data_IF_118984151291
#
_entry.id   IF_118984151291
#
_cell.length_a   1.000
_cell.length_b   1.000
_cell.length_c   1.000
_cell.angle_alpha   90.00
_cell.angle_beta   90.00
_cell.angle_gamma   90.00
#
_symmetry.space_group_name_H-M   'P 1'
#
loop_
_entity.id
_entity.type
_entity.pdbx_description
1 polymer ?
#
# COMPACT_ATOMS: atom_id res chain seq x y z
N UNK A 1 -38.76 -27.26 10.35
CA UNK A 1 -38.77 -25.98 10.18
C UNK A 1 -36.77 -26.00 10.39
N UNK A 2 -35.96 -26.36 9.85
CA UNK A 2 -35.00 -26.12 9.26
C UNK A 2 -34.37 -25.03 8.85
N UNK A 3 -33.79 -23.78 9.26
CA UNK A 3 -33.31 -22.75 8.43
C UNK A 3 -31.77 -23.31 8.12
N UNK A 4 -31.77 -22.97 6.82
CA UNK A 4 -30.26 -22.92 5.94
C UNK A 4 -29.95 -22.03 5.88
N UNK A 5 -28.75 -22.29 7.06
CA UNK A 5 -27.88 -20.55 6.87
C UNK A 5 -26.87 -20.32 5.57
N UNK A 6 -27.57 -19.42 4.72
CA UNK A 6 -26.23 -19.21 3.81
C UNK A 6 -25.48 -18.42 3.97
N UNK A 7 -24.37 -19.03 3.76
CA UNK A 7 -23.38 -18.78 4.09
C UNK A 7 -22.70 -17.74 2.98
N UNK A 8 -23.29 -16.27 2.77
CA UNK A 8 -22.95 -15.27 1.89
C UNK A 8 -20.88 -15.15 1.70
N UNK A 9 -20.69 -15.82 0.63
CA UNK A 9 -19.15 -15.82 0.64
C UNK A 9 -19.28 -13.93 -0.03
N UNK A 10 -18.80 -13.54 0.51
CA UNK A 10 -18.46 -11.83 -0.16
C UNK A 10 -16.64 -11.93 -0.44
N UNK A 11 -16.62 -12.47 -1.05
CA UNK A 11 -14.78 -12.38 -1.70
C UNK A 11 -14.67 -12.05 -3.06
N UNK A 12 -15.32 -10.59 -3.47
CA UNK A 12 -15.14 -9.73 -4.59
C UNK A 12 -14.01 -8.45 -4.16
N UNK A 13 -12.51 -8.84 -4.22
CA UNK A 13 -12.12 -7.81 -3.54
C UNK A 13 -11.66 -7.63 -5.14
N UNK A 14 -12.31 -6.18 -6.06
CA UNK A 14 -12.21 -5.63 -7.37
C UNK A 14 -11.05 -4.85 -7.40
N UNK A 15 -9.90 -5.37 -8.14
CA UNK A 15 -7.97 -4.75 -7.83
C UNK A 15 -8.15 -4.48 -9.47
N UNK A 16 -8.17 -2.65 -9.81
CA UNK A 16 -8.38 -2.24 -10.86
C UNK A 16 -6.62 -2.24 -11.61
N UNK A 17 -5.48 -3.10 -10.95
CA UNK A 17 -4.12 -2.94 -11.07
C UNK A 17 -3.64 -4.40 -11.32
N UNK A 18 -4.54 -5.50 -11.69
CA UNK A 18 -3.90 -6.68 -12.32
C UNK A 18 -2.78 -6.65 -13.24
N UNK A 19 -1.70 -7.47 -12.64
CA UNK A 19 -0.91 -7.69 -13.79
C UNK A 19 -0.32 -8.89 -15.12
N UNK A 20 -1.33 -8.95 -15.77
CA UNK A 20 -1.58 -10.47 -16.81
C UNK A 20 -0.55 -9.98 -18.00
N UNK A 21 0.56 -10.33 -17.43
CA UNK A 21 1.85 -10.01 -18.31
C UNK A 21 1.84 -10.94 -19.59
N UNK A 22 0.95 -12.60 -20.13
CA UNK A 22 0.32 -12.99 -21.05
C UNK A 22 -0.49 -12.11 -21.80
N UNK A 23 -1.24 -11.40 -21.66
CA UNK A 23 -2.08 -10.95 -22.22
C UNK A 23 -1.23 -8.98 -22.64
N UNK A 24 -0.82 -8.93 -21.79
CA UNK A 24 -0.23 -7.32 -22.12
C UNK A 24 0.78 -8.14 -22.95
N UNK A 25 1.66 -8.72 -23.34
CA UNK A 25 2.83 -8.86 -24.45
C UNK A 25 1.67 -9.27 -25.55
N UNK A 26 0.34 -9.55 -25.99
CA UNK A 26 -0.35 -9.05 -26.91
C UNK A 26 -1.14 -7.81 -27.02
N UNK A 27 -1.54 -7.45 -26.27
CA UNK A 27 -2.50 -6.54 -25.86
C UNK A 27 -1.76 -4.78 -26.06
N UNK A 28 -0.42 -4.74 -24.89
CA UNK A 28 0.11 -3.35 -25.23
C UNK A 28 1.91 -4.07 -25.44
N UNK A 29 2.48 -4.46 -26.41
CA UNK A 29 3.92 -4.75 -25.79
C UNK A 29 4.55 -4.18 -25.37
N UNK A 30 3.94 -2.65 -25.96
CA UNK A 30 5.54 -1.32 -25.56
C UNK A 30 5.14 -1.55 -23.80
N UNK A 31 3.87 -1.94 -23.03
CA UNK A 31 4.23 -1.59 -21.80
C UNK A 31 4.34 -2.83 -21.14
N UNK A 32 4.31 -4.14 -22.02
CA UNK A 32 4.99 -5.67 -22.03
C UNK A 32 6.82 -5.26 -21.84
N UNK A 33 7.48 -4.40 -22.46
CA UNK A 33 8.34 -4.09 -22.87
C UNK A 33 9.15 -3.75 -21.67
N UNK A 34 8.47 -1.99 -21.26
CA UNK A 34 8.96 -1.55 -20.00
C UNK A 34 8.94 -1.72 -19.09
N UNK A 35 8.21 -3.26 -18.86
CA UNK A 35 7.82 -3.77 -17.51
C UNK A 35 9.09 -5.07 -17.37
N UNK A 36 9.61 -5.72 -18.30
CA UNK A 36 11.09 -6.32 -18.59
C UNK A 36 11.82 -5.28 -18.01
N UNK A 37 11.88 -4.44 -19.04
CA UNK A 37 13.09 -3.47 -19.02
C UNK A 37 13.24 -3.43 -17.37
N UNK A 38 12.01 -2.89 -16.59
CA UNK A 38 12.21 -2.07 -15.52
C UNK A 38 12.96 -3.84 -14.40
N UNK A 39 12.13 -4.95 -14.66
CA UNK A 39 12.41 -5.95 -13.66
C UNK A 39 13.80 -6.46 -14.15
N UNK A 40 14.61 -6.39 -15.03
CA UNK A 40 15.82 -6.44 -15.63
C UNK A 40 16.67 -4.93 -14.52
N UNK A 41 16.26 -4.14 -14.27
CA UNK A 41 16.66 -2.75 -13.82
C UNK A 41 16.61 -3.27 -12.23
N UNK A 42 15.71 -3.88 -11.77
CA UNK A 42 15.83 -4.13 -10.47
C UNK A 42 16.84 -5.16 -9.97
N UNK A 43 16.75 -6.06 -10.76
CA UNK A 43 17.43 -7.24 -10.50
C UNK A 43 19.07 -6.46 -10.23
N UNK A 44 19.43 -6.32 -11.44
CA UNK A 44 20.85 -5.31 -11.56
C UNK A 44 21.05 -4.30 -10.08
N UNK A 45 20.42 -3.55 -10.34
CA UNK A 45 20.59 -2.58 -9.14
C UNK A 45 20.73 -2.78 -7.90
N UNK A 46 19.53 -4.18 -7.10
CA UNK A 46 19.63 -4.46 -6.04
C UNK A 46 20.62 -5.59 -6.12
N UNK A 47 21.58 -5.67 -7.29
CA UNK A 47 22.95 -6.78 -6.87
C UNK A 47 23.80 -5.99 -6.55
N UNK A 48 23.62 -4.51 -7.10
CA UNK A 48 25.22 -3.70 -7.37
C UNK A 48 24.90 -2.56 -6.50
N UNK A 49 24.27 -2.76 -5.43
CA UNK A 49 24.10 -1.29 -4.51
C UNK A 49 24.53 -1.63 -3.31
N UNK A 50 25.72 -0.68 -2.57
CA UNK A 50 25.54 -0.19 -1.30
C UNK A 50 25.00 0.43 -0.43
N UNK A 51 23.83 0.18 0.34
CA UNK A 51 22.67 0.44 0.89
C UNK A 51 22.80 2.17 1.46
N UNK A 52 23.13 2.56 0.66
CA UNK A 52 24.15 4.48 1.35
C UNK A 52 23.27 5.35 0.85
N UNK A 53 21.99 5.04 -0.04
CA UNK A 53 21.16 6.45 -0.26
C UNK A 53 19.69 6.52 0.09
N UNK A 54 19.34 5.93 0.82
CA UNK A 54 17.84 6.04 0.70
C UNK A 54 17.81 7.05 2.03
N UNK A 55 16.27 8.04 2.02
CA UNK A 55 15.72 8.80 2.67
C UNK A 55 15.53 7.89 3.93
N UNK A 56 16.32 7.93 4.87
CA UNK A 56 16.35 7.09 6.23
C UNK A 56 15.89 8.24 7.23
N UNK A 57 15.08 7.80 7.91
CA UNK A 57 15.16 8.72 9.41
C UNK A 57 16.87 7.94 10.14
N UNK A 58 16.75 8.90 11.04
CA UNK A 58 17.72 9.03 12.05
C UNK A 58 17.94 6.96 12.70
N UNK A 59 17.10 6.49 12.83
CA UNK A 59 17.25 4.99 13.37
C UNK A 59 17.08 3.90 12.20
N UNK A 60 17.43 4.28 10.54
CA UNK A 60 16.78 2.83 9.87
C UNK A 60 15.31 2.98 9.05
N UNK A 61 14.59 4.21 9.28
CA UNK A 61 13.33 3.99 8.84
C UNK A 61 13.19 4.15 7.59
N UNK A 62 12.09 4.02 6.66
CA UNK A 62 11.93 4.59 5.32
C UNK A 62 10.72 5.58 5.50
N UNK A 63 10.81 7.15 5.56
CA UNK A 63 8.88 7.97 5.64
C UNK A 63 8.65 8.00 4.31
N UNK A 64 7.44 7.54 4.01
CA UNK A 64 6.98 7.56 2.97
C UNK A 64 5.59 9.30 3.31
N UNK A 65 5.96 10.24 3.24
CA UNK A 65 4.55 11.29 2.94
C UNK A 65 3.78 11.67 2.54
N UNK A 66 2.41 11.42 3.37
CA UNK A 66 1.15 10.88 2.44
C UNK A 66 0.06 12.09 2.48
N UNK A 67 -0.42 12.30 1.25
CA UNK A 67 -1.37 13.58 1.15
C UNK A 67 -2.74 12.51 0.25
N UNK A 68 -4.06 12.98 1.24
CA UNK A 68 -5.32 12.31 0.82
C UNK A 68 -6.12 13.76 0.11
N UNK A 69 -6.26 12.80 -1.63
CA UNK A 69 -7.07 13.82 -1.92
C UNK A 69 -8.30 13.11 -1.83
N UNK A 70 -9.35 14.05 -0.99
CA UNK A 70 -11.02 13.23 -0.97
C UNK A 70 -11.70 14.22 -2.03
N UNK A 71 -12.40 13.47 -2.82
CA UNK A 71 -13.48 13.42 -3.75
C UNK A 71 -14.74 13.74 -3.67
N UNK A 72 -15.52 14.11 -3.65
CA UNK A 72 -16.99 14.35 -3.17
C UNK A 72 -17.78 14.91 -3.98
N UNK A 73 -19.03 14.45 -4.64
CA UNK A 73 -19.91 15.02 -5.65
C UNK A 73 -21.12 15.79 -5.13
N UNK A 74 -21.18 16.01 -3.98
CA UNK A 74 -22.22 17.49 -3.03
C UNK A 74 -23.08 17.31 -2.58
N UNK A 75 -23.66 15.56 -2.49
CA UNK A 75 -25.21 14.96 -2.74
C UNK A 75 -25.44 14.73 -1.19
N UNK A 76 -24.56 14.47 0.03
CA UNK A 76 -24.05 13.88 0.71
C UNK A 76 -23.70 14.67 1.93
N UNK A 77 -24.09 15.67 3.13
CA UNK A 77 -23.44 16.42 3.69
C UNK A 77 -22.59 15.30 4.99
N UNK A 78 -23.10 14.12 5.05
CA UNK A 78 -22.56 13.18 5.83
C UNK A 78 -21.34 12.58 5.46
N UNK A 79 -21.01 12.50 4.41
CA UNK A 79 -19.80 12.42 3.61
C UNK A 79 -18.66 13.33 3.03
N UNK A 80 -19.89 14.78 3.47
CA UNK A 80 -18.36 15.86 3.46
C UNK A 80 -17.52 16.16 4.28
N UNK A 81 -17.46 15.09 5.41
CA UNK A 81 -16.73 15.63 6.39
C UNK A 81 -15.94 13.73 6.43
N UNK A 82 -15.04 13.03 6.09
CA UNK A 82 -14.69 12.20 6.44
C UNK A 82 -13.31 12.69 7.66
N UNK A 83 -14.59 12.04 8.75
CA UNK A 83 -13.81 12.50 9.95
C UNK A 83 -12.05 12.18 9.79
N UNK A 84 -11.17 13.13 9.77
CA UNK A 84 -9.83 12.84 10.19
C UNK A 84 -9.45 12.01 10.95
N UNK A 85 -10.23 11.22 12.15
CA UNK A 85 -10.33 9.98 12.07
C UNK A 85 -10.53 8.70 11.32
N UNK A 86 -11.35 8.98 10.16
CA UNK A 86 -10.67 8.01 8.86
C UNK A 86 -9.73 7.49 8.36
N UNK A 87 -9.01 9.02 8.22
CA UNK A 87 -7.76 9.30 7.27
C UNK A 87 -6.48 8.84 8.60
N UNK A 88 -6.83 9.08 9.87
CA UNK A 88 -5.77 8.54 10.98
C UNK A 88 -5.98 7.12 10.98
N UNK A 89 -7.11 6.70 10.91
CA UNK A 89 -6.85 5.03 10.86
C UNK A 89 -6.32 4.12 9.99
N UNK A 90 -6.14 4.67 8.23
CA UNK A 90 -6.10 3.91 7.36
C UNK A 90 -4.37 4.07 7.66
N UNK A 91 -3.77 5.64 7.97
CA UNK A 91 -2.31 5.31 8.27
C UNK A 91 -1.94 4.38 9.14
N UNK A 92 -2.54 4.56 10.52
CA UNK A 92 -2.71 3.40 11.60
C UNK A 92 -2.87 2.35 10.71
N UNK A 93 -3.42 1.82 10.18
CA UNK A 93 -3.73 0.28 9.76
C UNK A 93 -2.06 0.59 8.59
N UNK A 94 -1.85 1.21 7.64
CA UNK A 94 -0.32 0.93 7.03
C UNK A 94 0.75 0.94 7.86
N UNK A 95 0.94 1.79 8.85
CA UNK A 95 1.87 1.63 9.86
C UNK A 95 2.17 0.51 10.45
N UNK A 96 0.66 -0.46 10.82
CA UNK A 96 0.88 -1.78 11.71
C UNK A 96 0.87 -2.93 10.61
N UNK A 97 0.57 -2.52 9.47
CA UNK A 97 1.17 -3.60 8.55
C UNK A 97 2.41 -3.35 8.02
N UNK A 98 3.12 -2.22 7.45
CA UNK A 98 4.29 -2.46 7.33
C UNK A 98 5.34 -2.52 8.33
N UNK A 99 5.63 -2.17 9.37
CA UNK A 99 6.28 -2.51 10.75
C UNK A 99 5.55 -3.60 11.56
N UNK A 100 4.99 -4.48 10.49
CA UNK A 100 4.99 -5.81 11.35
C UNK A 100 4.07 -5.89 12.79
N UNK A 101 3.44 -4.83 13.01
CA UNK A 101 2.80 -4.28 14.88
C UNK A 101 1.24 -4.66 14.53
N UNK A 102 0.60 -5.15 13.60
CA UNK A 102 -0.77 -6.04 13.32
C UNK A 102 -0.97 -6.64 14.20
N UNK A 103 -2.09 -6.55 14.63
CA UNK A 103 -2.00 -7.66 15.92
C UNK A 103 -2.87 -8.92 15.41
N UNK A 104 -3.35 -9.11 14.32
CA UNK A 104 -3.39 -10.19 13.42
C UNK A 104 -2.30 -10.92 12.93
N UNK A 105 -0.92 -10.39 13.04
CA UNK A 105 0.08 -11.08 12.93
C UNK A 105 0.11 -12.68 13.68
N UNK A 106 -0.34 -12.80 14.53
CA UNK A 106 -0.62 -13.86 15.25
C UNK A 106 -1.50 -15.30 14.91
N UNK A 107 -1.72 -14.40 13.78
CA UNK A 107 -2.81 -15.50 12.87
C UNK A 107 -1.17 -15.96 11.39
N UNK A 108 -0.56 -15.46 11.10
CA UNK A 108 0.34 -15.86 10.82
C UNK A 108 0.86 -17.34 10.81
N UNK A 109 0.44 -18.55 9.71
CA UNK A 109 0.75 -19.99 9.89
C UNK A 109 2.32 -20.08 9.89
N UNK A 110 2.50 -21.36 11.29
CA UNK A 110 3.93 -21.51 11.42
C UNK A 110 4.93 -21.50 9.88
N UNK A 111 4.37 -22.54 8.84
CA UNK A 111 5.36 -22.29 8.00
C UNK A 111 5.68 -21.39 7.50
N UNK A 112 4.91 -20.13 7.54
CA UNK A 112 5.25 -18.62 6.69
C UNK A 112 6.03 -17.76 7.69
N UNK A 113 6.23 -18.10 8.91
CA UNK A 113 6.69 -17.41 10.07
C UNK A 113 7.79 -16.72 9.44
N UNK A 114 8.83 -17.59 9.26
CA UNK A 114 10.49 -17.40 9.02
C UNK A 114 10.38 -16.08 7.64
N UNK A 115 9.07 -15.76 6.77
CA UNK A 115 9.17 -14.86 5.83
C UNK A 115 8.46 -13.98 6.15
N UNK A 116 7.85 -13.93 7.07
CA UNK A 116 7.42 -12.50 7.32
C UNK A 116 8.23 -11.66 7.95
N UNK A 117 7.68 -10.65 7.68
CA UNK A 117 8.98 -9.24 8.05
C UNK A 117 8.25 -7.84 8.49
N UNK A 118 9.43 -7.13 9.71
CA UNK A 118 8.97 -5.75 9.39
C UNK A 118 10.05 -5.10 8.09
N UNK A 119 9.17 -4.44 7.30
CA UNK A 119 9.83 -3.89 5.99
C UNK A 119 10.13 -2.26 6.25
N UNK A 120 9.93 -1.99 7.64
CA UNK A 120 10.71 -0.79 8.30
C UNK A 120 10.23 0.56 7.44
N UNK A 121 9.07 0.90 6.74
CA UNK A 121 8.61 1.84 6.53
C UNK A 121 7.39 2.40 7.61
N UNK A 122 7.56 3.75 7.42
CA UNK A 122 6.27 4.52 7.99
C UNK A 122 5.95 5.31 6.98
N UNK A 123 4.70 5.58 7.86
CA UNK A 123 3.07 6.59 6.49
C UNK A 123 3.37 7.69 7.80
N UNK A 124 3.35 9.26 7.31
CA UNK A 124 3.11 10.12 7.86
C UNK A 124 2.31 11.11 6.61
N UNK A 125 1.20 11.63 7.65
CA UNK A 125 0.68 12.76 6.70
C UNK A 125 1.53 13.53 6.20
N UNK A 126 1.54 14.45 4.91
CA UNK A 126 2.83 15.40 4.54
C UNK A 126 1.91 16.79 5.62
N UNK A 127 2.69 17.71 6.13
CA UNK A 127 2.80 18.72 6.94
C UNK A 127 3.16 19.93 5.71
N UNK A 128 3.57 19.95 4.63
CA UNK A 128 3.91 20.89 4.09
C UNK A 128 3.51 20.52 2.35
N UNK A 129 3.06 21.24 1.48
CA UNK A 129 2.78 21.18 0.51
C UNK A 129 3.68 21.62 -0.86
N UNK A 130 3.74 21.21 -2.43
CA UNK A 130 4.31 21.17 -3.09
C UNK A 130 4.66 22.90 -3.03
N UNK A 131 4.18 24.02 -2.76
CA UNK A 131 4.44 25.24 -3.03
C UNK A 131 5.55 25.64 -1.45
N UNK A 132 5.61 25.08 -0.53
CA UNK A 132 6.29 25.38 0.42
C UNK A 132 5.13 25.67 1.82
N UNK A 133 3.92 25.96 1.52
CA UNK A 133 2.96 26.01 2.44
C UNK A 133 2.42 24.93 3.35
N UNK A 134 2.30 25.34 4.65
CA UNK A 134 1.92 24.13 5.74
C UNK A 134 0.46 23.70 5.32
N UNK A 135 0.09 22.72 5.52
CA UNK A 135 -0.86 21.56 5.08
C UNK A 135 -1.22 20.31 6.19
N UNK A 136 -2.91 20.12 6.69
CA UNK A 136 -2.87 19.33 7.51
C UNK A 136 -4.00 18.27 6.94
#
# INVERSE_FOLDING_TARGET
MLCIYSVISLAQQNCGSELNIEELQKSDPKRYEQIMQFNKFVEQYSSNTNSNERVIDPNGTIIIPVVFHLLYDGNDPLLLNPSDARVQTQIAILNEDFRRLNADRANTPVPFQSVAADVNIEFKLACIDPNGNPTT
#
